data_IF_850244756545
#
_entry.id   IF_850244756545
#
_cell.length_a   1.000
_cell.length_b   1.000
_cell.length_c   1.000
_cell.angle_alpha   90.00
_cell.angle_beta   90.00
_cell.angle_gamma   90.00
#
_symmetry.space_group_name_H-M   'P 1'
#
loop_
_entity.id
_entity.type
_entity.pdbx_description
1 polymer ?
#
# COMPACT_ATOMS: atom_id res chain seq x y z
N UNK A 1 22.76 -9.17 -10.23
CA UNK A 1 21.55 -9.44 -8.88
C UNK A 1 20.49 -8.34 -8.68
N UNK A 2 19.64 -9.64 -8.88
CA UNK A 2 18.40 -8.71 -8.17
C UNK A 2 17.98 -7.48 -6.74
N UNK A 3 17.76 -6.46 -7.39
CA UNK A 3 18.21 -5.27 -5.93
C UNK A 3 16.83 -5.82 -5.30
N UNK A 4 16.71 -5.43 -4.38
CA UNK A 4 16.01 -5.44 -3.51
C UNK A 4 14.79 -4.02 -3.51
N UNK A 5 13.82 -4.38 -2.69
CA UNK A 5 13.19 -2.96 -2.70
C UNK A 5 12.40 -2.94 -1.19
N UNK A 6 12.38 -1.64 -0.93
CA UNK A 6 11.54 -0.94 0.34
C UNK A 6 10.41 -0.02 0.24
N UNK A 7 9.20 -0.82 -0.05
CA UNK A 7 8.28 0.04 -0.19
C UNK A 7 7.31 0.47 0.84
N UNK A 8 7.60 1.98 0.85
CA UNK A 8 6.60 2.59 2.47
C UNK A 8 5.25 2.98 1.66
N UNK A 9 3.82 2.29 2.41
CA UNK A 9 3.23 2.59 1.77
C UNK A 9 2.16 4.02 3.18
N UNK A 10 1.63 5.37 1.88
CA UNK A 10 1.36 6.10 2.96
C UNK A 10 0.42 6.88 2.14
N UNK A 11 -0.74 7.05 3.11
CA UNK A 11 -1.95 8.03 2.62
C UNK A 11 -2.01 9.13 3.86
N UNK A 12 -2.78 10.30 3.72
CA UNK A 12 -2.69 11.41 4.81
C UNK A 12 -4.02 11.32 5.28
N UNK A 13 -4.93 10.33 4.26
CA UNK A 13 -6.48 10.05 5.26
C UNK A 13 -6.52 8.77 5.31
N UNK A 14 -7.73 8.40 6.31
CA UNK A 14 -8.12 7.26 6.21
C UNK A 14 -9.11 6.75 5.64
N UNK A 15 -8.99 4.78 5.34
CA UNK A 15 -9.67 4.13 4.62
C UNK A 15 -9.99 4.65 3.34
N UNK A 16 -8.52 5.05 2.69
CA UNK A 16 -8.02 4.93 1.20
C UNK A 16 -7.47 3.45 0.40
N UNK A 17 -7.28 2.83 1.29
CA UNK A 17 -6.71 1.30 1.16
C UNK A 17 -5.38 0.99 0.93
N UNK A 18 -4.61 2.02 2.18
CA UNK A 18 -3.41 1.43 2.42
C UNK A 18 -3.40 -0.10 2.72
N UNK A 19 -3.67 -0.95 3.29
CA UNK A 19 -3.81 -2.09 3.63
C UNK A 19 -3.43 -3.30 3.27
N UNK A 20 -4.83 -2.79 1.94
CA UNK A 20 -5.10 -3.94 0.83
C UNK A 20 -4.01 -3.62 -0.06
N UNK A 21 -3.47 -2.17 -0.87
CA UNK A 21 -2.12 -2.13 -1.43
C UNK A 21 -0.55 -2.84 -0.68
N UNK A 22 -0.41 -2.53 0.53
CA UNK A 22 0.58 -3.38 1.30
C UNK A 22 0.39 -4.47 1.43
N UNK A 23 -0.86 -5.49 1.26
CA UNK A 23 -1.17 -6.77 1.13
C UNK A 23 -1.22 -7.26 -0.16
N UNK A 24 -1.23 -6.55 -1.34
CA UNK A 24 -0.64 -6.74 -3.02
C UNK A 24 0.98 -6.46 -2.80
N UNK A 25 1.10 -5.89 -2.25
CA UNK A 25 2.56 -5.58 -3.02
C UNK A 25 3.62 -6.83 -2.16
N UNK A 26 2.93 -7.58 -0.80
CA UNK A 26 3.59 -8.65 -0.15
C UNK A 26 3.15 -9.91 -1.31
N UNK A 27 1.81 -10.12 -1.24
CA UNK A 27 1.32 -11.23 -2.90
C UNK A 27 2.46 -11.01 -4.11
N UNK A 28 2.19 -10.13 -4.91
CA UNK A 28 3.49 -9.76 -5.91
C UNK A 28 5.01 -10.48 -5.50
N UNK A 29 5.65 -9.55 -4.78
CA UNK A 29 6.80 -10.05 -4.15
C UNK A 29 7.12 -11.22 -3.83
N UNK A 30 6.70 -11.61 -3.10
CA UNK A 30 6.49 -13.22 -2.74
C UNK A 30 6.09 -13.92 -3.83
N UNK A 31 5.27 -13.95 -5.00
CA UNK A 31 5.36 -14.36 -6.43
C UNK A 31 6.68 -14.49 -6.92
N UNK A 32 7.43 -13.44 -6.83
CA UNK A 32 8.54 -13.01 -7.69
C UNK A 32 9.31 -13.80 -7.30
N UNK A 33 9.36 -14.82 -5.88
CA UNK A 33 10.26 -15.21 -5.10
C UNK A 33 11.12 -14.41 -4.01
N UNK A 34 10.50 -13.27 -3.80
CA UNK A 34 11.88 -12.47 -2.87
C UNK A 34 10.75 -12.70 -1.50
N UNK A 35 11.65 -12.63 -0.69
CA UNK A 35 11.69 -12.81 0.84
C UNK A 35 11.40 -11.41 1.42
N UNK A 36 9.93 -11.33 2.28
CA UNK A 36 9.31 -9.96 2.74
C UNK A 36 9.31 -10.29 3.76
N UNK A 37 9.82 -9.04 4.19
CA UNK A 37 9.60 -8.62 5.78
C UNK A 37 8.42 -7.52 5.72
N UNK A 38 7.61 -7.70 6.59
CA UNK A 38 6.35 -7.04 6.61
C UNK A 38 6.35 -5.81 7.74
N UNK A 39 6.48 -4.92 7.91
CA UNK A 39 6.12 -4.01 8.99
C UNK A 39 4.96 -3.22 8.94
N UNK A 40 4.41 -2.68 10.41
CA UNK A 40 3.34 -2.01 9.78
C UNK A 40 3.42 -1.08 11.58
N UNK A 41 3.05 -0.19 11.29
CA UNK A 41 3.11 1.75 12.23
C UNK A 41 1.65 1.72 12.15
N UNK A 42 0.66 0.60 12.45
CA UNK A 42 -0.74 1.18 12.73
C UNK A 42 -0.94 -0.12 14.12
N UNK A 43 -1.52 0.85 15.26
CA UNK A 43 -2.18 0.90 16.61
C UNK A 43 -3.13 -0.55 16.27
N UNK A 44 -3.68 -0.06 14.90
CA UNK A 44 -5.28 -1.22 14.39
C UNK A 44 -4.88 -2.26 14.02
N UNK A 45 -3.44 -2.78 13.89
CA UNK A 45 -2.82 -4.18 13.63
C UNK A 45 -3.67 -4.98 12.40
N UNK A 46 -4.84 -4.19 11.12
CA UNK A 46 -4.99 -4.25 10.25
C UNK A 46 -4.36 -5.74 9.74
N UNK A 47 -3.39 -5.23 9.12
CA UNK A 47 -2.18 -6.05 8.07
C UNK A 47 -1.98 -7.38 9.11
N UNK A 48 -1.07 -7.07 10.57
CA UNK A 48 -0.95 -8.42 11.17
C UNK A 48 -2.71 -9.49 11.20
N UNK A 49 -3.27 -9.09 11.87
CA UNK A 49 -4.90 -9.84 11.37
C UNK A 49 -4.78 -10.46 10.16
N UNK A 50 -4.54 -10.01 8.98
CA UNK A 50 -4.70 -10.37 8.03
C UNK A 50 -3.31 -11.69 7.59
N UNK A 51 -2.17 -11.17 7.78
CA UNK A 51 -0.87 -11.93 7.20
C UNK A 51 0.04 -12.48 8.03
N UNK A 52 -0.79 -12.67 9.50
CA UNK A 52 0.04 -13.21 10.69
C UNK A 52 1.29 -12.23 11.04
N UNK A 53 2.64 -12.84 10.09
CA UNK A 53 4.25 -12.31 10.69
C UNK A 53 4.36 -11.09 10.20
N UNK A 54 4.11 -10.12 10.79
CA UNK A 54 3.80 -8.82 10.72
C UNK A 54 4.45 -7.87 12.32
N UNK A 55 5.82 -6.86 11.67
CA UNK A 55 6.17 -6.34 12.97
C UNK A 55 5.98 -5.39 13.28
N UNK A 56 5.15 -4.91 14.28
CA UNK A 56 4.42 -3.90 14.50
C UNK A 56 5.91 -2.62 15.17
N UNK A 57 5.70 -1.43 14.39
CA UNK A 57 6.28 -0.56 14.75
C UNK A 57 5.16 0.20 15.92
N UNK A 58 5.80 0.05 17.17
CA UNK A 58 5.08 1.02 18.17
C UNK A 58 5.20 2.62 18.54
N UNK A 59 4.04 3.12 17.92
CA UNK A 59 3.61 4.30 17.72
C UNK A 59 3.52 4.74 18.87
N UNK A 60 3.55 4.39 19.90
CA UNK A 60 3.15 5.00 20.91
C UNK A 60 4.34 5.50 21.27
N UNK A 61 5.89 4.96 21.29
CA UNK A 61 6.88 5.90 21.61
C UNK A 61 6.50 7.12 21.39
N UNK A 62 6.05 7.76 20.17
CA UNK A 62 6.43 8.82 19.57
C UNK A 62 5.74 10.47 20.09
N UNK A 63 4.69 9.81 20.90
CA UNK A 63 3.87 10.87 21.68
C UNK A 63 4.62 10.87 23.25
N UNK A 64 5.71 10.29 23.23
CA UNK A 64 7.45 10.97 24.33
C UNK A 64 7.47 12.37 24.20
N UNK A 65 7.49 13.28 24.22
CA UNK A 65 7.92 14.69 23.97
C UNK A 65 9.12 14.52 24.72
N UNK A 66 9.18 14.51 25.59
CA UNK A 66 10.83 14.09 26.33
C UNK A 66 12.31 13.69 26.31
N UNK A 67 11.77 12.88 25.03
CA UNK A 67 12.63 11.50 24.93
C UNK A 67 13.30 11.63 23.15
N UNK A 68 14.51 12.18 22.97
CA UNK A 68 14.58 12.67 21.32
C UNK A 68 15.47 11.42 20.89
N UNK A 69 14.96 10.44 21.46
CA UNK A 69 15.55 9.13 21.24
C UNK A 69 13.99 8.16 21.05
N UNK A 70 13.19 8.41 20.76
CA UNK A 70 11.67 7.66 20.70
C UNK A 70 11.43 7.01 19.69
N UNK A 71 11.47 8.13 18.40
CA UNK A 71 11.42 7.86 17.25
C UNK A 71 12.55 6.64 17.09
N UNK A 72 13.84 7.14 17.23
CA UNK A 72 14.58 6.27 16.77
C UNK A 72 14.41 4.73 17.03
N UNK A 73 14.25 4.29 18.71
CA UNK A 73 13.94 3.17 19.41
C UNK A 73 12.40 2.58 18.66
N UNK A 74 11.64 3.20 18.11
CA UNK A 74 10.34 2.81 17.42
C UNK A 74 10.49 2.40 16.17
N UNK A 75 11.51 2.70 15.07
CA UNK A 75 12.25 1.98 14.44
C UNK A 75 13.39 1.22 14.16
N UNK A 76 13.64 1.21 15.22
CA UNK A 76 15.15 0.58 15.25
C UNK A 76 14.74 -1.14 14.59
N UNK A 77 13.51 -2.12 15.02
CA UNK A 77 13.75 -3.15 13.94
C UNK A 77 13.62 -2.80 12.57
N UNK A 78 13.19 -1.91 11.84
CA UNK A 78 13.45 -1.80 10.26
C UNK A 78 14.49 -1.46 10.02
N UNK A 79 15.44 -0.67 10.67
CA UNK A 79 16.69 -0.32 10.70
C UNK A 79 17.36 -1.79 10.61
N UNK A 80 17.46 -2.56 11.53
CA UNK A 80 18.25 -4.04 11.59
C UNK A 80 17.59 -4.29 9.99
N UNK A 81 16.04 -4.72 9.68
CA UNK A 81 15.63 -5.03 8.82
C UNK A 81 16.53 -4.58 7.17
N UNK A 82 16.28 -3.52 7.31
CA UNK A 82 17.30 -2.97 6.40
C UNK A 82 18.94 -3.48 6.10
N UNK A 83 19.15 -3.28 7.30
CA UNK A 83 20.79 -3.91 7.08
C UNK A 83 20.55 -5.67 6.45
N UNK A 84 19.91 -6.81 6.90
CA UNK A 84 19.64 -7.78 6.31
C UNK A 84 18.99 -7.61 5.16
N UNK A 85 18.12 -7.02 4.19
CA UNK A 85 17.70 -6.58 3.14
C UNK A 85 18.64 -6.38 2.13
N UNK A 86 20.07 -5.68 2.58
CA UNK A 86 20.82 -5.70 1.69
C UNK A 86 21.83 -6.49 1.79
N UNK A 87 22.16 -7.08 2.92
CA UNK A 87 23.11 -8.58 2.79
C UNK A 87 22.09 -10.09 1.94
N UNK A 88 20.78 -10.05 2.24
CA UNK A 88 20.32 -10.97 1.58
C UNK A 88 19.36 -11.09 0.38
N UNK A 89 19.19 -9.70 -0.13
CA UNK A 89 18.12 -8.97 -0.78
C UNK A 89 16.71 -9.52 -1.10
N UNK A 90 16.77 -9.58 0.65
CA UNK A 90 15.44 -9.48 0.80
C UNK A 90 14.24 -7.99 0.81
N UNK A 91 13.00 -8.28 0.70
CA UNK A 91 12.21 -6.83 0.24
C UNK A 91 11.54 -6.61 1.57
N UNK A 92 11.47 -5.33 1.72
CA UNK A 92 10.42 -4.88 3.03
C UNK A 92 9.41 -3.83 2.40
N UNK A 93 8.22 -4.01 3.19
CA UNK A 93 6.60 -3.74 3.58
C UNK A 93 6.29 -3.04 4.12
N UNK A 94 6.57 -1.71 4.46
CA UNK A 94 5.68 -1.03 5.45
C UNK A 94 4.34 -0.37 5.65
N UNK A 95 3.78 -0.74 6.17
CA UNK A 95 2.33 -0.18 6.06
C UNK A 95 2.04 0.87 7.26
N UNK A 96 1.66 2.19 6.97
CA UNK A 96 1.17 2.84 7.99
C UNK A 96 0.23 2.93 8.06
N UNK A 97 -0.60 3.53 9.82
CA UNK A 97 -1.79 4.16 9.78
C UNK A 97 -1.72 5.59 9.12
N UNK A 98 -3.34 6.02 9.09
CA UNK A 98 -3.84 7.39 8.41
C UNK A 98 -3.18 8.63 9.26
N UNK A 99 -2.55 9.90 8.67
CA UNK A 99 -2.28 10.63 9.05
C UNK A 99 -0.75 10.83 9.43
N UNK A 100 -0.20 9.25 8.95
CA UNK A 100 1.58 8.95 9.53
C UNK A 100 2.23 9.46 8.30
N UNK A 101 1.56 10.07 7.20
CA UNK A 101 2.78 10.64 6.16
C UNK A 101 3.78 11.54 6.32
N UNK A 102 3.59 12.54 7.42
CA UNK A 102 4.17 13.79 7.95
C UNK A 102 5.48 13.43 8.59
N UNK A 103 4.99 12.20 9.66
CA UNK A 103 5.82 11.71 10.46
C UNK A 103 6.88 10.51 10.22
N UNK A 104 6.58 9.99 9.56
CA UNK A 104 7.17 9.00 8.84
C UNK A 104 8.55 9.49 8.01
N UNK A 105 7.63 10.31 6.86
CA UNK A 105 8.49 10.99 5.90
C UNK A 105 9.75 11.64 6.92
N UNK A 106 9.35 12.24 7.42
CA UNK A 106 10.04 13.22 8.65
C UNK A 106 11.10 12.32 9.16
N UNK A 107 10.43 11.24 10.17
CA UNK A 107 12.04 10.30 10.29
C UNK A 107 12.37 9.41 9.17
N UNK A 108 12.47 9.12 7.77
CA UNK A 108 12.88 8.25 7.01
C UNK A 108 13.92 9.40 6.46
N UNK A 109 13.66 11.19 6.26
CA UNK A 109 14.74 12.40 6.14
C UNK A 109 15.82 12.22 6.54
N UNK A 110 15.30 12.22 8.25
CA UNK A 110 16.51 12.36 9.63
C UNK A 110 16.97 11.74 9.27
N UNK A 111 17.18 10.09 9.11
CA UNK A 111 17.90 8.74 9.15
C UNK A 111 18.99 8.96 7.55
N UNK A 112 18.45 9.39 6.97
CA UNK A 112 18.55 9.69 5.30
C UNK A 112 18.54 8.10 5.01
N UNK A 113 17.52 7.72 5.15
CA UNK A 113 17.02 6.09 4.59
C UNK A 113 16.99 6.26 3.17
N UNK A 114 16.66 7.13 2.63
CA UNK A 114 16.71 7.02 0.87
C UNK A 114 17.91 6.49 0.20
N UNK A 115 19.21 7.27 1.10
CA UNK A 115 20.39 6.92 0.39
C UNK A 115 20.79 5.63 0.75
N UNK A 116 20.56 5.14 2.17
CA UNK A 116 21.06 4.08 2.77
C UNK A 116 20.47 2.73 2.05
N UNK A 117 19.04 2.94 1.97
CA UNK A 117 18.47 1.77 0.75
C UNK A 117 19.52 1.77 -0.35
N UNK A 118 19.71 3.03 -1.11
CA UNK A 118 20.52 2.69 -2.19
C UNK A 118 21.88 2.33 -2.10
N UNK A 119 22.71 3.56 -1.14
CA UNK A 119 24.08 2.40 -0.73
C UNK A 119 24.13 0.83 -0.82
N UNK A 120 23.27 0.47 -0.10
CA UNK A 120 22.55 -1.23 -0.13
C UNK A 120 22.05 -1.81 -1.68
N UNK A 121 22.24 -1.05 -2.17
CA UNK A 121 22.14 -1.65 -3.45
C UNK A 121 20.19 -1.57 -4.06
N UNK A 122 19.58 -1.67 -2.86
CA UNK A 122 17.73 -1.40 -2.85
C UNK A 122 17.47 0.03 -3.75
N UNK A 123 16.14 -0.56 -3.56
CA UNK A 123 15.21 0.71 -4.01
C UNK A 123 14.29 1.03 -3.32
N UNK A 124 14.08 2.14 -2.70
CA UNK A 124 13.13 3.03 -1.91
C UNK A 124 11.55 3.40 -3.16
N UNK A 125 10.64 2.76 -2.68
CA UNK A 125 9.43 2.73 -3.17
C UNK A 125 8.72 3.59 -1.99
N UNK A 126 7.85 5.38 -2.41
CA UNK A 126 7.03 5.54 -2.05
C UNK A 126 5.54 5.63 -2.32
N UNK A 127 4.67 4.52 -1.58
CA UNK A 127 3.39 4.47 -2.72
C UNK A 127 2.22 5.24 -1.88
N UNK A 128 1.69 6.47 -2.19
CA UNK A 128 1.17 7.34 -2.29
C UNK A 128 -0.54 7.02 -2.52
N UNK A 129 -1.10 6.76 -1.90
CA UNK A 129 -2.46 5.41 -2.00
C UNK A 129 -3.72 6.53 -1.76
N UNK A 130 -4.60 6.93 -3.01
CA UNK A 130 -5.64 8.14 -2.74
C UNK A 130 -6.89 7.44 -3.24
N UNK A 131 -8.00 8.40 -3.27
CA UNK A 131 -9.33 8.05 -3.52
C UNK A 131 -9.91 8.95 -4.45
N UNK A 132 -10.83 9.30 -5.36
CA UNK A 132 -11.56 10.26 -5.81
C UNK A 132 -11.94 11.50 -4.86
N UNK A 133 -11.92 10.77 -3.45
CA UNK A 133 -12.07 12.18 -2.62
C UNK A 133 -11.38 13.32 -2.67
N UNK A 134 -12.14 14.43 -2.87
CA UNK A 134 -11.36 16.07 -2.98
C UNK A 134 -10.09 16.19 -1.94
N UNK A 135 -10.55 16.15 -0.60
CA UNK A 135 -9.34 15.69 0.05
C UNK A 135 -8.20 15.10 0.58
N UNK A 136 -8.60 13.66 -0.12
CA UNK A 136 -7.34 12.92 -0.35
C UNK A 136 -6.39 13.01 -1.64
N UNK A 137 -7.08 13.66 -2.57
CA UNK A 137 -6.39 13.68 -4.03
C UNK A 137 -5.40 15.02 -3.70
N UNK A 138 -6.30 16.59 -2.78
CA UNK A 138 -5.34 17.50 -2.33
C UNK A 138 -4.20 16.55 -1.47
N UNK A 139 -4.49 15.99 -0.79
CA UNK A 139 -3.85 15.41 0.36
C UNK A 139 -2.29 15.06 -0.44
N UNK A 140 -2.72 14.06 -1.68
CA UNK A 140 -1.57 13.29 -2.10
C UNK A 140 -1.02 14.78 -3.14
N UNK A 141 -1.43 15.58 -3.62
CA UNK A 141 -0.47 16.89 -4.12
C UNK A 141 0.39 16.90 -2.86
N UNK A 142 0.27 17.42 -1.88
CA UNK A 142 1.14 17.77 -0.55
C UNK A 142 1.83 17.08 -0.14
N UNK A 143 1.61 15.01 -0.01
CA UNK A 143 2.42 14.33 0.11
C UNK A 143 3.47 14.23 -0.91
N UNK A 144 3.31 14.11 -1.94
CA UNK A 144 3.90 14.17 -3.46
C UNK A 144 4.75 14.99 -2.61
N UNK A 145 4.67 16.21 -2.77
CA UNK A 145 6.17 17.24 -2.79
C UNK A 145 6.87 17.05 -1.84
N UNK A 146 6.47 16.96 -0.57
CA UNK A 146 7.09 16.58 0.75
C UNK A 146 7.98 15.57 0.52
N UNK A 147 7.68 14.09 0.04
CA UNK A 147 8.77 13.18 -0.01
C UNK A 147 9.33 13.40 -1.26
N UNK A 148 9.02 14.10 -2.30
CA UNK A 148 10.08 14.66 -3.40
C UNK A 148 11.62 15.78 -2.65
N UNK A 149 11.07 16.33 -1.89
CA UNK A 149 11.36 17.18 -1.00
C UNK A 149 13.05 16.76 0.23
N UNK A 150 12.33 15.84 0.56
CA UNK A 150 12.50 14.95 1.80
C UNK A 150 13.51 13.21 1.48
N UNK A 151 12.75 12.69 0.48
CA UNK A 151 13.30 12.18 0.05
C UNK A 151 14.08 11.61 -1.44
N UNK A 152 15.27 12.39 -2.08
CA UNK A 152 15.34 12.33 -3.53
C UNK A 152 15.77 11.61 -4.34
N UNK A 153 16.25 10.26 -3.52
CA UNK A 153 16.51 9.05 -4.38
C UNK A 153 15.26 7.92 -4.15
N UNK A 154 14.25 8.38 -3.43
CA UNK A 154 13.12 7.27 -3.00
C UNK A 154 12.01 7.63 -4.47
N UNK A 155 11.26 6.82 -5.10
CA UNK A 155 10.70 7.01 -6.31
C UNK A 155 9.22 6.70 -6.03
N UNK A 156 8.76 7.81 -6.04
CA UNK A 156 7.23 8.27 -5.59
C UNK A 156 6.54 7.53 -6.63
N UNK A 157 5.48 6.90 -6.02
CA UNK A 157 4.39 6.24 -7.17
C UNK A 157 2.95 6.56 -6.39
N UNK A 158 2.18 6.75 -7.67
CA UNK A 158 0.58 7.22 -7.04
C UNK A 158 -0.14 6.17 -7.26
N UNK A 159 -1.25 5.77 -5.95
CA UNK A 159 -1.77 4.46 -6.31
C UNK A 159 -3.22 5.20 -5.68
N UNK A 160 -3.91 4.59 -7.24
CA UNK A 160 -5.18 5.43 -7.85
C UNK A 160 -6.02 4.23 -7.23
N UNK A 161 -6.62 4.32 -5.99
CA UNK A 161 -8.19 3.34 -5.91
C UNK A 161 -8.83 4.10 -6.12
N UNK A 162 -10.00 3.48 -7.20
CA UNK A 162 -11.08 3.76 -8.20
C UNK A 162 -12.38 3.04 -7.62
N UNK A 163 -12.06 2.80 -5.78
CA UNK A 163 -13.43 2.03 -5.44
C UNK A 163 -14.69 2.87 -4.92
N UNK A 164 -14.25 4.31 -4.87
CA UNK A 164 -15.59 5.08 -5.02
C UNK A 164 -15.48 6.09 -6.40
N UNK A 165 -14.68 6.06 -7.00
CA UNK A 165 -14.88 6.33 -8.32
C UNK A 165 -13.62 7.04 -9.04
N UNK A 166 -13.67 7.39 -10.20
CA UNK A 166 -12.11 7.61 -11.03
C UNK A 166 -11.42 8.98 -10.00
N UNK A 167 -10.17 8.41 -10.48
CA UNK A 167 -9.49 9.93 -9.85
C UNK A 167 -8.61 9.96 -10.81
N UNK A 168 -8.87 11.55 -10.70
CA UNK A 168 -8.15 12.42 -11.99
C UNK A 168 -8.63 11.81 -13.21
N UNK A 169 -10.09 11.85 -13.63
CA UNK A 169 -10.59 11.90 -14.90
C UNK A 169 -10.03 12.60 -16.36
N UNK A 170 -10.18 12.05 -17.53
CA UNK A 170 -9.18 12.85 -18.32
C UNK A 170 -9.46 14.90 -18.36
N UNK A 171 -10.94 14.99 -18.19
CA UNK A 171 -11.03 15.98 -17.73
C UNK A 171 -10.95 16.81 -16.53
N UNK A 172 -10.31 16.15 -15.48
CA UNK A 172 -9.89 16.69 -14.67
C UNK A 172 -9.46 17.85 -14.39
N UNK A 173 -10.33 19.24 -13.79
CA UNK A 173 -9.84 20.68 -13.20
C UNK A 173 -9.19 20.67 -12.00
N UNK A 174 -7.77 20.80 -12.05
CA UNK A 174 -6.77 21.39 -10.84
C UNK A 174 -7.31 21.63 -10.27
N UNK A 175 -7.46 23.21 -10.55
CA UNK A 175 -8.47 24.25 -9.77
C UNK A 175 -9.98 23.51 -8.84
N UNK A 176 -10.12 22.32 -9.05
CA UNK A 176 -10.90 21.97 -8.00
C UNK A 176 -10.10 20.88 -6.75
N UNK A 177 -8.85 20.99 -6.72
CA UNK A 177 -8.04 21.31 -5.33
C UNK A 177 -7.43 22.18 -4.96
N UNK A 178 -7.71 23.37 -5.72
CA UNK A 178 -7.36 25.16 -5.52
C UNK A 178 -6.01 24.71 -5.62
N UNK A 179 -5.11 23.83 -6.65
CA UNK A 179 -3.82 23.92 -7.16
C UNK A 179 -3.86 24.63 -8.95
N UNK A 180 -2.56 25.38 -8.93
CA UNK A 180 -2.36 25.54 -10.39
C UNK A 180 -2.40 24.19 -11.13
N UNK A 181 -2.61 24.52 -12.33
CA UNK A 181 -2.37 23.17 -13.63
C UNK A 181 -1.38 22.99 -13.58
N UNK A 182 -0.02 24.22 -13.75
CA UNK A 182 1.38 23.76 -14.20
C UNK A 182 1.94 23.31 -12.58
N UNK A 183 1.11 23.69 -11.66
CA UNK A 183 1.90 22.68 -10.56
C UNK A 183 1.10 21.20 -9.98
N UNK A 184 0.32 20.92 -10.72
CA UNK A 184 -0.52 20.11 -10.66
C UNK A 184 0.62 19.15 -11.80
N UNK A 185 0.69 19.31 -13.07
CA UNK A 185 1.60 19.05 -13.87
C UNK A 185 3.04 18.53 -13.37
N UNK A 186 3.58 19.23 -12.64
CA UNK A 186 5.52 18.83 -12.18
C UNK A 186 4.67 17.98 -11.39
N UNK A 187 3.88 18.12 -10.21
CA UNK A 187 3.88 16.56 -9.12
C UNK A 187 3.16 15.28 -10.18
N UNK A 188 2.91 15.34 -11.15
CA UNK A 188 2.25 14.12 -12.10
C UNK A 188 3.57 13.81 -12.51
N UNK A 189 4.39 14.74 -13.18
CA UNK A 189 5.64 14.46 -14.19
C UNK A 189 6.15 13.66 -13.20
N UNK A 190 6.74 12.41 -13.86
CA UNK A 190 7.77 11.88 -13.43
C UNK A 190 7.18 10.24 -12.23
N UNK A 191 6.16 10.55 -12.06
CA UNK A 191 5.22 9.36 -11.10
C UNK A 191 4.53 8.78 -11.82
N UNK A 192 4.98 7.52 -11.13
CA UNK A 192 4.52 6.02 -12.02
C UNK A 192 2.79 6.08 -11.48
N UNK A 193 1.80 5.59 -11.84
CA UNK A 193 0.67 5.89 -11.58
C UNK A 193 -0.16 3.73 -11.57
N UNK A 194 -0.44 3.83 -10.59
CA UNK A 194 -1.20 2.10 -10.25
C UNK A 194 -2.88 2.40 -10.31
N UNK A 195 -3.49 1.91 -10.67
CA UNK A 195 -5.10 2.24 -10.57
C UNK A 195 -5.30 0.68 -10.23
N UNK A 196 -5.89 0.71 -8.58
CA UNK A 196 -6.66 -0.15 -7.93
C UNK A 196 -8.07 0.00 -8.83
N UNK A 197 -8.61 -0.85 -9.69
CA UNK A 197 -9.57 -0.38 -10.33
C UNK A 197 -11.17 -0.76 -9.29
N UNK A 198 -12.55 -0.32 -9.92
CA UNK A 198 -13.38 -0.67 -8.96
C UNK A 198 -14.07 -1.93 -8.73
N UNK A 199 -14.37 -2.17 -7.65
CA UNK A 199 -14.80 -3.48 -7.18
C UNK A 199 -15.71 -3.26 -6.40
N UNK A 200 -16.94 -3.71 -6.41
CA UNK A 200 -18.61 -3.90 -5.97
C UNK A 200 -17.95 -4.02 -4.41
N UNK A 201 -18.07 -3.13 -3.69
CA UNK A 201 -18.25 -3.18 -2.16
C UNK A 201 -19.28 -4.11 -1.43
N UNK A 202 -20.31 -5.02 -2.19
CA UNK A 202 -21.35 -5.79 -1.87
C UNK A 202 -20.58 -7.12 -2.31
N UNK A 203 -19.71 -7.23 -3.07
CA UNK A 203 -18.32 -8.16 -3.25
C UNK A 203 -17.31 -8.69 -2.22
N UNK A 204 -16.64 -7.41 -1.83
CA UNK A 204 -15.30 -7.05 -1.29
C UNK A 204 -15.35 -7.25 0.22
N UNK A 205 -16.29 -6.30 1.02
CA UNK A 205 -16.57 -5.70 1.79
C UNK A 205 -17.17 -7.02 2.90
N UNK A 206 -17.47 -8.03 2.27
CA UNK A 206 -17.88 -9.23 2.99
C UNK A 206 -16.46 -10.06 3.68
N UNK A 207 -15.62 -10.39 2.26
CA UNK A 207 -14.61 -10.86 2.35
C UNK A 207 -13.06 -10.02 3.12
N UNK A 208 -13.23 -8.76 3.29
CA UNK A 208 -12.25 -7.72 4.09
C UNK A 208 -12.78 -8.01 5.51
N UNK A 209 -14.28 -8.23 5.65
CA UNK A 209 -14.75 -7.68 7.01
C UNK A 209 -14.47 -9.30 7.53
N UNK A 210 -14.29 -10.46 6.99
CA UNK A 210 -13.89 -11.72 7.86
C UNK A 210 -12.34 -11.30 7.82
N UNK A 211 -11.30 -10.76 7.51
CA UNK A 211 -9.48 -11.14 7.75
C UNK A 211 -9.14 -12.13 6.87
N UNK A 212 -9.95 -12.30 5.53
CA UNK A 212 -9.37 -12.65 4.49
C UNK A 212 -8.25 -12.77 4.05
N UNK A 213 -7.24 -12.55 3.58
CA UNK A 213 -6.26 -12.26 3.17
C UNK A 213 -6.45 -12.68 1.33
N UNK A 214 -5.70 -12.07 0.51
CA UNK A 214 -5.70 -11.88 -1.07
C UNK A 214 -5.33 -13.52 -1.33
N UNK A 215 -4.77 -14.10 -0.95
CA UNK A 215 -4.23 -15.93 -0.96
C UNK A 215 -5.17 -16.48 -0.78
N UNK A 216 -5.69 -16.79 0.32
CA UNK A 216 -6.12 -17.85 1.14
C UNK A 216 -7.68 -17.26 0.81
N UNK A 217 -8.32 -16.54 0.07
CA UNK A 217 -9.52 -16.27 -0.28
C UNK A 217 -9.71 -16.70 -1.89
N UNK A 218 -8.72 -16.76 -2.30
CA UNK A 218 -8.52 -17.24 -3.76
C UNK A 218 -8.03 -18.65 -3.88
N UNK A 219 -7.53 -19.04 -2.75
CA UNK A 219 -7.30 -20.40 -2.68
C UNK A 219 -8.75 -21.39 -1.86
N UNK A 220 -9.94 -20.53 -1.42
CA UNK A 220 -10.60 -21.37 -0.28
C UNK A 220 -11.45 -21.63 -1.13
N UNK A 221 -12.25 -22.80 -0.20
CA UNK A 221 -13.05 -23.45 -1.29
C UNK A 221 -14.67 -22.80 -1.16
N UNK A 222 -15.01 -22.64 -2.72
CA UNK A 222 -16.25 -22.05 -2.44
C UNK A 222 -17.09 -21.84 -1.99
N UNK A 223 -17.49 -22.88 -0.99
CA UNK A 223 -18.51 -23.76 -0.17
C UNK A 223 -18.29 -23.03 1.11
N UNK A 224 -17.07 -22.45 1.63
CA UNK A 224 -16.88 -22.40 3.03
C UNK A 224 -17.06 -20.68 2.48
N UNK A 225 -16.75 -20.09 1.29
CA UNK A 225 -17.03 -19.01 0.88
C UNK A 225 -18.46 -18.24 1.04
N UNK A 226 -19.26 -19.32 0.63
CA UNK A 226 -20.97 -19.12 0.33
C UNK A 226 -21.93 -18.29 1.47
N UNK A 227 -20.87 -18.36 2.72
CA UNK A 227 -21.85 -17.69 3.72
C UNK A 227 -21.85 -16.04 3.80
N UNK A 228 -20.84 -16.07 3.13
CA UNK A 228 -20.28 -14.23 2.98
C UNK A 228 -21.21 -13.01 1.88
N UNK A 229 -22.06 -14.08 1.27
CA UNK A 229 -23.22 -13.37 0.31
C UNK A 229 -24.63 -13.64 0.60
N UNK A 230 -25.52 -13.35 0.71
CA UNK A 230 -26.92 -13.66 0.37
C UNK A 230 -27.58 -13.78 -1.07
N UNK A 231 -28.57 -14.37 -1.20
CA UNK A 231 -29.19 -14.43 -2.26
C UNK A 231 -30.35 -13.11 -1.93
N UNK A 232 -31.52 -13.61 -2.77
CA UNK A 232 -32.72 -12.53 -2.63
C UNK A 232 -33.35 -12.54 -1.43
N UNK A 233 -33.05 -13.90 -0.94
CA UNK A 233 -34.39 -14.31 -0.02
C UNK A 233 -33.46 -14.41 1.48
N UNK A 234 -32.14 -14.15 1.84
CA UNK A 234 -31.61 -13.80 2.71
C UNK A 234 -30.75 -14.89 3.08
N UNK A 235 -30.80 -16.00 2.01
CA UNK A 235 -29.81 -17.15 2.23
C UNK A 235 -28.52 -17.22 1.62
N UNK A 236 -27.60 -18.07 2.41
CA UNK A 236 -26.34 -18.34 1.73
C UNK A 236 -26.24 -18.78 0.27
N UNK A 237 -25.19 -18.01 -0.27
CA UNK A 237 -25.42 -18.43 -1.76
C UNK A 237 -24.72 -19.89 -1.96
N UNK A 238 -25.84 -20.64 -3.42
CA UNK A 238 -24.97 -21.84 -3.15
C UNK A 238 -23.41 -21.77 -4.22
N UNK A 239 -23.18 -23.16 -3.61
CA UNK A 239 -21.14 -23.44 -4.26
C UNK A 239 -21.07 -22.60 -5.79
N UNK A 240 -21.85 -22.75 -6.48
CA UNK A 240 -21.56 -22.30 -7.97
C UNK A 240 -21.87 -20.79 -7.88
N UNK A 241 -22.60 -20.52 -7.03
CA UNK A 241 -22.83 -18.71 -7.17
C UNK A 241 -21.61 -18.30 -6.29
N UNK A 242 -21.38 -18.58 -5.13
CA UNK A 242 -20.03 -18.22 -4.37
C UNK A 242 -18.45 -18.29 -5.51
N UNK A 243 -18.82 -19.21 -6.11
CA UNK A 243 -17.66 -19.62 -7.01
C UNK A 243 -17.08 -18.49 -8.47
N UNK A 244 -18.36 -18.35 -8.67
CA UNK A 244 -18.79 -17.05 -9.64
C UNK A 244 -17.97 -15.66 -9.00
N UNK A 245 -18.65 -15.38 -8.02
CA UNK A 245 -18.11 -14.39 -6.99
C UNK A 245 -16.82 -14.40 -6.64
N UNK A 246 -16.23 -15.20 -6.57
CA UNK A 246 -14.65 -15.46 -6.30
C UNK A 246 -14.30 -15.15 -7.63
N UNK A 247 -14.51 -16.14 -8.44
CA UNK A 247 -13.69 -15.59 -10.03
C UNK A 247 -13.57 -14.28 -10.22
N UNK A 248 -14.80 -13.69 -10.32
CA UNK A 248 -14.99 -12.28 -9.96
C UNK A 248 -13.91 -11.25 -9.23
N UNK A 249 -14.15 -11.89 -8.01
CA UNK A 249 -12.87 -11.19 -7.31
C UNK A 249 -11.65 -11.63 -7.67
N UNK A 250 -11.25 -13.03 -7.48
CA UNK A 250 -9.98 -13.24 -8.32
C UNK A 250 -9.60 -12.46 -9.91
N UNK A 251 -10.50 -12.20 -10.38
CA UNK A 251 -9.93 -11.21 -11.89
C UNK A 251 -9.75 -10.45 -11.55
N UNK A 252 -10.10 -9.51 -10.62
CA UNK A 252 -9.96 -8.32 -10.19
C UNK A 252 -8.66 -7.99 -9.12
N UNK A 253 -8.28 -8.74 -8.28
CA UNK A 253 -7.02 -9.39 -7.54
C UNK A 253 -6.11 -9.34 -9.00
N UNK A 254 -6.34 -10.36 -10.12
CA UNK A 254 -5.22 -10.58 -11.37
C UNK A 254 -5.06 -9.12 -11.94
N UNK A 255 -5.84 -8.32 -12.05
CA UNK A 255 -5.67 -6.71 -12.92
C UNK A 255 -5.16 -5.57 -11.69
N UNK A 256 -5.20 -5.95 -10.52
CA UNK A 256 -4.43 -5.15 -9.75
C UNK A 256 -3.13 -5.26 -9.63
N UNK A 257 -2.38 -6.59 -9.95
CA UNK A 257 -1.43 -7.34 -9.70
C UNK A 257 -0.70 -7.11 -11.03
N UNK A 258 -1.61 -6.83 -11.94
CA UNK A 258 -0.92 -6.34 -13.48
C UNK A 258 -1.11 -4.55 -13.50
N UNK A 259 -1.80 -4.04 -12.57
CA UNK A 259 -1.56 -2.46 -12.29
C UNK A 259 -0.06 -2.14 -12.15
N UNK A 260 -0.03 -2.81 -10.58
CA UNK A 260 1.60 -2.70 -9.59
C UNK A 260 2.54 -2.99 -10.26
N UNK A 261 2.20 -4.38 -10.89
CA UNK A 261 3.62 -4.34 -11.69
C UNK A 261 4.04 -3.49 -12.99
N UNK A 262 3.32 -3.62 -13.51
CA UNK A 262 2.97 -2.27 -14.99
C UNK A 262 3.82 -1.03 -13.97
N UNK A 263 2.83 -0.33 -12.98
CA UNK A 263 3.70 0.72 -11.96
C UNK A 263 4.75 0.78 -11.66
N UNK A 264 5.18 0.03 -11.02
CA UNK A 264 6.12 -0.52 -10.21
C UNK A 264 7.67 -0.81 -11.15
N UNK A 265 7.46 -1.49 -12.29
CA UNK A 265 8.39 -2.28 -13.01
C UNK A 265 9.17 -2.97 -12.63
N UNK A 266 9.31 -3.76 -11.60
CA UNK A 266 9.91 -4.86 -11.12
C UNK A 266 10.22 -5.74 -11.87
N UNK A 267 11.51 -6.22 -12.04
CA UNK A 267 12.10 -7.41 -13.05
C UNK A 267 11.33 -8.60 -13.86
N UNK A 268 10.94 -8.44 -14.21
CA UNK A 268 10.43 -10.00 -14.44
C UNK A 268 11.34 -10.93 -14.37
N UNK A 269 10.37 -12.24 -13.34
CA UNK A 269 11.51 -13.30 -13.63
C UNK A 269 11.56 -14.02 -15.14
N UNK A 270 12.32 -14.19 -15.63
CA UNK A 270 13.14 -14.75 -16.70
C UNK A 270 12.40 -16.42 -16.86
#
# INVERSE_FOLDING_TARGET
MQGWYFIVVLSAIGGQGKTLFSELMVLILRSLGCNVQIFSADVQQRLAAKLGSVTTIDTDLLDAPDDPLALLRAFSPLSHAIDQAAESGGSIVLDTAARWDVPVVRFLRDVGLDKVVADGGGQMIVALVTTSNRDAMRALATTTDLVRAALPLARPVWVLNERVGTVFPADFDPGLLDLEPEHFAKMRAGVSEIVLPRMDDRLWQPVDRRGLNLVNFVTADPTKLAALWLDASGRPLDRLSAATVQRRIANWIAKMMEEASRGLRFPQAD
#
